data_IF_405194425920
#
_entry.id   IF_405194425920
#
_cell.length_a   1.000
_cell.length_b   1.000
_cell.length_c   1.000
_cell.angle_alpha   90.00
_cell.angle_beta   90.00
_cell.angle_gamma   90.00
#
_symmetry.space_group_name_H-M   'P 1'
#
loop_
_entity.id
_entity.type
_entity.pdbx_description
1 polymer ?
#
# COMPACT_ATOMS: atom_id res chain seq x y z
N UNK A 1 -12.36 11.85 8.75
CA UNK A 1 -10.64 11.87 7.83
C UNK A 1 -11.38 12.47 6.25
N UNK A 2 -12.70 12.19 5.97
CA UNK A 2 -13.50 13.14 5.12
C UNK A 2 -13.57 14.49 4.95
N UNK A 3 -13.36 15.21 6.37
CA UNK A 3 -13.16 16.51 6.20
C UNK A 3 -12.09 17.22 5.72
N UNK A 4 -11.03 16.60 5.51
CA UNK A 4 -9.73 16.61 5.19
C UNK A 4 -9.61 17.54 4.05
N UNK A 5 -8.35 18.83 3.84
CA UNK A 5 -8.45 19.20 2.48
C UNK A 5 -7.39 18.30 1.04
N UNK A 6 -7.04 17.08 2.11
CA UNK A 6 -6.58 16.35 1.39
C UNK A 6 -7.30 15.34 0.52
N UNK A 7 -7.87 15.37 -0.48
CA UNK A 7 -9.14 14.02 -0.77
C UNK A 7 -8.58 13.07 -1.95
N UNK A 8 -7.15 13.33 -1.86
CA UNK A 8 -6.36 11.95 -2.56
C UNK A 8 -6.45 10.91 -1.57
N UNK A 9 -7.04 9.69 -2.41
CA UNK A 9 -7.26 8.42 -2.01
C UNK A 9 -5.55 7.68 -2.30
N UNK A 10 -5.54 7.15 -0.46
CA UNK A 10 -4.16 6.04 -0.70
C UNK A 10 -4.76 4.68 -0.37
N UNK A 11 -4.28 3.59 -1.13
CA UNK A 11 -5.12 2.10 -0.54
C UNK A 11 -3.48 0.92 -0.16
N UNK A 12 -4.20 1.16 0.96
CA UNK A 12 -3.08 -0.24 1.02
C UNK A 12 -3.89 -1.39 1.37
N UNK A 13 -2.76 -2.18 -0.48
CA UNK A 13 -3.39 -3.43 -0.71
C UNK A 13 -3.41 -4.54 -0.06
N UNK A 14 -4.15 -5.40 0.81
CA UNK A 14 -3.78 -6.23 2.20
C UNK A 14 -4.35 -7.36 1.20
N UNK A 15 -4.10 -8.07 0.09
CA UNK A 15 -4.95 -9.55 -0.58
C UNK A 15 -4.25 -10.38 -0.55
N UNK A 16 -2.73 -10.34 0.34
CA UNK A 16 -1.30 -11.05 0.19
C UNK A 16 -1.57 -12.05 1.54
N UNK A 17 -1.99 -12.33 2.65
CA UNK A 17 -2.11 -13.24 3.22
C UNK A 17 -1.83 -14.13 3.34
N UNK A 18 -1.87 -15.05 2.13
CA UNK A 18 -1.48 -16.41 1.43
C UNK A 18 -0.14 -16.54 1.55
N UNK A 19 0.78 -15.09 1.04
CA UNK A 19 2.31 -15.18 0.79
C UNK A 19 3.09 -15.05 2.14
N UNK A 20 2.35 -14.45 3.10
CA UNK A 20 2.75 -14.19 4.95
C UNK A 20 3.21 -15.36 5.47
N UNK A 21 3.72 -15.52 6.13
CA UNK A 21 4.00 -16.27 7.42
C UNK A 21 3.04 -15.33 8.95
N UNK A 22 2.74 -15.83 10.14
CA UNK A 22 1.68 -15.21 10.56
C UNK A 22 2.79 -14.14 11.59
N UNK A 23 4.31 -14.79 11.77
CA UNK A 23 5.02 -13.68 11.79
C UNK A 23 4.91 -12.21 11.08
N UNK A 24 5.11 -12.46 9.99
CA UNK A 24 5.21 -11.17 8.54
C UNK A 24 3.67 -10.60 8.93
N UNK A 25 2.49 -11.12 9.02
CA UNK A 25 0.93 -10.48 9.30
C UNK A 25 0.94 -9.94 10.20
N UNK A 26 1.71 -10.29 11.76
CA UNK A 26 1.87 -9.03 12.58
C UNK A 26 2.53 -7.93 12.45
N UNK A 27 3.55 -7.79 11.58
CA UNK A 27 4.04 -6.89 10.75
C UNK A 27 3.84 -6.12 10.42
N UNK A 28 2.80 -6.69 9.26
CA UNK A 28 2.24 -5.97 8.81
C UNK A 28 0.87 -5.24 9.44
N UNK A 29 0.25 -5.93 10.05
CA UNK A 29 -0.48 -5.36 11.26
C UNK A 29 -0.09 -3.94 11.95
N UNK A 30 1.01 -3.90 12.24
CA UNK A 30 1.70 -2.96 13.02
C UNK A 30 2.06 -1.61 12.18
N UNK A 31 2.24 -2.69 10.70
CA UNK A 31 2.64 -1.24 9.64
C UNK A 31 1.25 -0.21 9.44
N UNK A 32 0.70 -1.17 9.43
CA UNK A 32 -0.87 -0.56 8.97
C UNK A 32 -1.76 0.57 10.20
N UNK A 33 -1.68 -0.34 10.79
CA UNK A 33 -1.49 0.98 12.83
C UNK A 33 -0.49 2.12 12.58
N UNK A 34 0.53 1.88 12.19
CA UNK A 34 1.41 2.78 12.15
C UNK A 34 0.86 3.87 11.08
N UNK A 35 0.31 3.78 9.85
CA UNK A 35 -0.07 4.22 8.59
C UNK A 35 -1.42 5.21 9.03
N UNK A 36 -2.28 5.08 9.88
CA UNK A 36 -3.42 4.93 10.55
C UNK A 36 -2.88 6.16 11.47
N UNK A 37 -2.15 5.99 12.48
CA UNK A 37 -1.90 6.73 13.46
C UNK A 37 -1.11 7.57 12.96
N UNK A 38 -0.06 7.43 11.69
CA UNK A 38 0.86 9.11 10.98
C UNK A 38 -0.47 10.23 10.53
N UNK A 39 -2.04 8.90 9.42
CA UNK A 39 -2.40 9.81 8.82
C UNK A 39 -3.39 10.58 9.71
N UNK A 40 -4.03 10.63 10.68
CA UNK A 40 -4.76 10.93 11.97
C UNK A 40 -3.78 11.92 12.79
N UNK A 41 -2.97 12.33 12.45
CA UNK A 41 -2.10 13.73 12.83
C UNK A 41 -1.33 14.22 11.81
N UNK A 42 -1.83 13.94 10.42
CA UNK A 42 -1.32 14.46 9.21
C UNK A 42 -2.30 16.17 9.58
N UNK A 43 -1.72 16.81 9.38
CA UNK A 43 -1.83 18.40 9.10
C UNK A 43 -3.32 18.62 7.76
N UNK A 44 -3.31 17.72 6.58
CA UNK A 44 -4.02 17.51 5.85
C UNK A 44 -3.82 15.70 5.32
N UNK A 45 -4.62 14.80 6.33
CA UNK A 45 -4.88 13.33 6.08
C UNK A 45 -5.60 13.09 4.63
N UNK A 46 -4.85 12.11 3.79
CA UNK A 46 -5.63 11.33 2.94
C UNK A 46 -6.47 10.98 2.90
N UNK A 47 -7.13 10.72 2.05
CA UNK A 47 -8.62 9.40 1.99
C UNK A 47 -8.00 7.70 1.80
N UNK A 48 -7.65 7.31 3.50
CA UNK A 48 -7.02 6.27 3.54
C UNK A 48 -8.35 4.75 3.55
N UNK A 49 -7.62 3.92 2.90
CA UNK A 49 -8.33 2.57 2.05
C UNK A 49 -7.72 1.21 2.72
N UNK A 50 -7.98 0.72 3.45
CA UNK A 50 -7.04 -0.65 3.63
C UNK A 50 -8.12 -2.23 3.42
N UNK A 51 -7.56 -2.31 2.10
CA UNK A 51 -8.41 -3.04 1.39
C UNK A 51 -7.92 -4.88 1.09
N UNK A 52 -9.01 -5.54 0.88
CA UNK A 52 -8.60 -7.15 0.49
C UNK A 52 -8.52 -7.63 1.74
N UNK A 53 -9.36 -7.23 2.72
CA UNK A 53 -9.17 -7.64 4.52
C UNK A 53 -9.91 -9.25 4.38
N UNK A 54 -10.70 -9.32 3.27
CA UNK A 54 -11.58 -10.74 2.85
C UNK A 54 -10.42 -11.74 2.41
N UNK A 55 -9.24 -11.58 2.12
CA UNK A 55 -8.58 -12.50 0.99
C UNK A 55 -8.25 -13.74 2.12
N UNK A 56 -9.03 -15.35 1.77
CA UNK A 56 -8.64 -15.95 2.49
C UNK A 56 -7.64 -16.51 1.95
N UNK A 57 -6.58 -17.51 2.46
CA UNK A 57 -5.80 -18.30 2.03
C UNK A 57 -6.35 -19.49 1.62
N UNK A 58 -6.63 -19.41 0.03
CA UNK A 58 -6.85 -20.40 -0.15
C UNK A 58 -5.69 -21.43 -0.97
N UNK A 59 -5.33 -22.14 0.07
CA UNK A 59 -4.39 -23.29 0.27
C UNK A 59 -5.41 -24.49 0.89
N UNK A 60 -6.58 -24.67 1.63
CA UNK A 60 -7.04 -25.67 2.01
C UNK A 60 -8.63 -25.68 0.61
N UNK A 61 -8.23 -26.79 -0.41
CA UNK A 61 -9.52 -27.25 -0.60
C UNK A 61 -10.68 -27.16 0.29
N UNK A 62 -11.86 -26.25 -0.22
CA UNK A 62 -12.74 -26.46 -0.02
C UNK A 62 -13.81 -27.44 -0.24
N UNK A 63 -13.65 -28.45 -0.83
CA UNK A 63 -13.74 -29.73 -1.49
C UNK A 63 -14.19 -31.00 -0.78
N UNK A 64 -13.51 -31.07 0.75
CA UNK A 64 -13.34 -32.13 1.43
C UNK A 64 -14.14 -31.69 2.70
N UNK A 65 -15.32 -30.71 2.74
CA UNK A 65 -16.13 -30.68 3.78
C UNK A 65 -17.50 -31.37 3.94
N UNK A 66 -17.34 -32.99 3.44
CA UNK A 66 -18.50 -33.92 3.91
C UNK A 66 -19.05 -33.87 5.02
N UNK A 67 -20.23 -33.67 5.36
CA UNK A 67 -21.22 -33.25 6.47
C UNK A 67 -21.44 -33.91 7.27
N UNK A 68 -19.97 -34.64 7.92
CA UNK A 68 -20.42 -36.05 8.86
C UNK A 68 -19.40 -35.99 9.73
N UNK A 69 -18.43 -35.01 10.26
CA UNK A 69 -17.47 -34.93 11.33
C UNK A 69 -17.73 -33.99 12.26
N UNK A 70 -18.91 -34.14 13.09
CA UNK A 70 -19.87 -33.08 14.44
C UNK A 70 -18.85 -33.42 15.87
N UNK A 71 -17.39 -33.47 15.78
CA UNK A 71 -16.81 -33.93 16.55
C UNK A 71 -14.74 -34.15 16.76
N UNK A 72 -14.67 -33.11 15.97
CA UNK A 72 -13.58 -32.15 15.92
C UNK A 72 -12.88 -31.50 16.85
N UNK A 73 -12.00 -31.79 18.45
CA UNK A 73 -11.56 -30.82 18.75
C UNK A 73 -11.50 -29.84 18.78
N UNK A 74 -11.61 -28.93 20.05
CA UNK A 74 -11.60 -27.61 20.18
C UNK A 74 -9.86 -27.02 19.60
N UNK A 75 -8.77 -27.48 20.13
CA UNK A 75 -7.62 -27.18 19.46
C UNK A 75 -7.65 -27.45 18.31
N UNK A 76 -8.37 -27.76 17.00
CA UNK A 76 -8.44 -27.91 15.61
C UNK A 76 -9.30 -26.52 15.34
N UNK A 77 -9.87 -26.18 15.59
CA UNK A 77 -10.72 -24.94 15.38
C UNK A 77 -9.91 -23.64 15.46
N UNK A 78 -8.46 -23.95 16.36
CA UNK A 78 -7.76 -22.45 16.62
C UNK A 78 -6.92 -22.53 15.49
N UNK A 79 -6.57 -23.25 14.77
CA UNK A 79 -5.78 -22.73 13.44
C UNK A 79 -6.80 -21.98 12.33
N UNK A 80 -7.43 -21.88 12.33
CA UNK A 80 -8.46 -21.25 11.38
C UNK A 80 -7.30 -20.15 11.04
N UNK A 81 -6.71 -20.29 9.86
CA UNK A 81 -5.38 -19.22 8.99
C UNK A 81 -5.70 -17.46 9.36
N UNK A 82 -5.11 -16.91 10.62
CA UNK A 82 -5.39 -15.81 11.09
C UNK A 82 -5.14 -15.11 10.14
N UNK A 83 -6.06 -13.88 9.59
CA UNK A 83 -6.17 -13.05 8.81
C UNK A 83 -5.07 -11.73 9.15
N UNK A 84 -5.13 -11.17 8.12
CA UNK A 84 -4.39 -9.75 8.83
C UNK A 84 -5.42 -8.51 9.52
N UNK A 85 -6.84 -9.29 8.90
CA UNK A 85 -8.15 -8.27 9.50
C UNK A 85 -8.22 -9.08 11.38
N UNK A 86 -8.15 -9.67 11.72
CA UNK A 86 -7.81 -10.19 12.71
C UNK A 86 -6.93 -9.68 13.81
N UNK A 87 -5.63 -9.58 12.91
CA UNK A 87 -4.74 -8.83 13.86
C UNK A 87 -5.02 -7.07 14.17
N UNK A 88 -5.53 -6.51 13.19
CA UNK A 88 -6.03 -5.54 13.25
C UNK A 88 -7.08 -4.82 14.17
N UNK A 89 -8.18 -6.04 14.63
CA UNK A 89 -9.34 -5.93 15.41
C UNK A 89 -8.54 -5.72 16.76
N UNK A 90 -7.35 -6.56 17.11
CA UNK A 90 -6.69 -6.12 18.15
C UNK A 90 -6.41 -4.64 18.71
N UNK A 91 -5.71 -3.58 17.65
CA UNK A 91 -5.86 -2.67 17.41
C UNK A 91 -7.20 -1.47 17.35
N UNK A 92 -8.35 -2.65 17.79
CA UNK A 92 -9.84 -1.25 17.21
C UNK A 92 -9.81 -1.05 16.56
N UNK A 93 -9.48 -1.61 15.57
CA UNK A 93 -9.41 -0.77 13.88
C UNK A 93 -11.01 -0.50 13.36
N UNK A 94 -11.68 -0.75 13.84
CA UNK A 94 -13.35 -0.87 13.61
C UNK A 94 -13.89 0.41 14.32
N UNK A 95 -13.03 1.50 15.67
CA UNK A 95 -13.07 2.51 15.64
C UNK A 95 -12.23 3.69 14.91
N UNK A 96 -11.31 2.91 13.63
CA UNK A 96 -10.50 3.55 12.87
C UNK A 96 -11.76 4.58 12.32
N UNK A 97 -11.16 5.79 11.90
CA UNK A 97 -11.80 6.89 10.74
C UNK A 97 -11.50 6.69 9.62
N UNK A 98 -11.33 5.08 8.85
CA UNK A 98 -10.60 4.67 7.59
C UNK A 98 -11.58 4.14 7.41
N UNK A 99 -11.42 3.97 5.43
CA UNK A 99 -12.20 2.94 4.90
C UNK A 99 -11.52 1.78 5.26
N UNK A 100 -12.21 0.59 5.60
CA UNK A 100 -11.72 -1.25 6.11
C UNK A 100 -12.86 -1.82 5.13
N UNK A 101 -12.13 -2.13 3.94
CA UNK A 101 -12.92 -2.92 3.07
C UNK A 101 -12.62 -4.54 3.34
N UNK A 102 -13.58 -5.54 3.14
CA UNK A 102 -12.71 -7.01 2.47
C UNK A 102 -12.88 -7.36 1.33
N UNK A 103 -13.07 -6.11 -0.01
CA UNK A 103 -13.02 -6.23 -1.29
C UNK A 103 -11.42 -5.84 -1.47
N UNK A 104 -11.22 -6.44 -3.11
CA UNK A 104 -9.90 -5.92 -3.73
C UNK A 104 -10.35 -4.70 -3.58
N UNK A 105 -9.24 -3.58 -3.94
CA UNK A 105 -9.50 -2.45 -4.22
C UNK A 105 -9.94 -1.92 -5.32
N UNK A 106 -9.87 -3.50 -6.87
CA UNK A 106 -10.56 -2.51 -8.09
C UNK A 106 -12.50 -3.08 -8.32
N UNK A 107 -12.99 -3.21 -6.76
CA UNK A 107 -13.67 -3.53 -6.71
C UNK A 107 -14.46 -2.04 -6.50
N UNK A 108 -13.82 -0.91 -5.95
CA UNK A 108 -13.85 0.50 -5.66
C UNK A 108 -13.58 1.17 -6.46
N UNK A 109 -12.75 0.93 -7.54
CA UNK A 109 -11.93 2.21 -7.84
C UNK A 109 -11.74 1.75 -9.59
N UNK A 110 -11.68 2.83 -10.30
CA UNK A 110 -11.77 2.19 -12.02
C UNK A 110 -10.36 1.97 -11.93
N UNK A 111 -10.07 1.11 -13.06
CA UNK A 111 -8.71 0.59 -13.65
C UNK A 111 -7.54 1.72 -13.91
N UNK A 112 -8.29 2.93 -14.91
CA UNK A 112 -8.12 4.41 -15.27
C UNK A 112 -7.07 5.10 -14.10
N UNK A 113 -7.98 4.94 -13.12
CA UNK A 113 -7.49 5.61 -12.00
C UNK A 113 -6.51 4.92 -11.16
N UNK A 114 -6.47 3.51 -11.15
CA UNK A 114 -5.20 2.98 -10.43
C UNK A 114 -3.65 3.62 -10.88
N UNK A 115 -2.70 4.12 -9.75
CA UNK A 115 -1.70 3.86 -9.45
C UNK A 115 -1.04 3.26 -8.92
N UNK A 116 -0.32 1.92 -9.33
CA UNK A 116 0.22 1.04 -8.07
C UNK A 116 1.50 1.33 -8.04
N UNK A 117 1.86 1.37 -6.69
CA UNK A 117 3.62 1.59 -6.64
C UNK A 117 4.02 1.22 -6.11
N UNK A 118 5.23 0.49 -6.88
CA UNK A 118 6.39 -0.30 -7.62
C UNK A 118 7.20 0.07 -7.48
N UNK A 119 8.65 -0.32 -6.74
CA UNK A 119 10.11 0.11 -7.06
C UNK A 119 10.65 -0.16 -8.63
N UNK A 120 10.02 -0.91 -8.91
CA UNK A 120 10.79 -1.65 -10.39
C UNK A 120 9.68 -0.73 -11.24
N UNK A 121 9.06 0.01 -10.85
CA UNK A 121 8.13 0.82 -12.21
C UNK A 121 9.25 1.85 -12.66
N UNK A 122 9.05 2.02 -14.40
CA UNK A 122 9.87 2.88 -15.04
C UNK A 122 9.51 4.62 -14.92
N UNK A 123 7.75 4.71 -14.57
CA UNK A 123 6.93 5.66 -14.41
C UNK A 123 7.92 6.41 -12.97
N UNK A 124 7.99 7.82 -13.46
CA UNK A 124 8.28 8.65 -12.02
C UNK A 124 7.03 9.15 -10.78
N UNK A 125 6.80 9.28 -9.69
CA UNK A 125 5.58 10.44 -9.20
C UNK A 125 6.59 11.83 -9.50
N UNK A 126 5.70 12.36 -9.92
CA UNK A 126 6.07 14.22 -10.03
C UNK A 126 6.66 14.67 -8.52
N UNK A 127 6.44 16.11 -8.43
CA UNK A 127 6.84 16.85 -7.78
C UNK A 127 5.48 17.25 -6.98
N UNK A 128 4.73 17.58 -7.99
CA UNK A 128 3.42 18.26 -8.02
C UNK A 128 2.18 17.51 -8.58
N UNK A 129 1.03 16.97 -7.49
CA UNK A 129 -0.15 16.41 -8.47
C UNK A 129 -1.14 17.23 -8.53
N UNK A 130 -0.91 17.61 -9.97
CA UNK A 130 -2.15 18.76 -10.06
C UNK A 130 -3.39 18.15 -10.15
N UNK A 131 -4.62 19.12 -10.01
CA UNK A 131 -6.12 18.20 -10.22
C UNK A 131 -6.51 17.97 -12.01
N UNK A 132 -5.33 19.06 -12.73
CA UNK A 132 -6.17 18.54 -14.37
C UNK A 132 -4.72 17.70 -15.07
N UNK A 133 -5.42 16.76 -15.61
CA UNK A 133 -4.61 15.96 -16.77
C UNK A 133 -4.14 17.10 -17.51
N UNK A 134 -2.57 17.32 -17.56
CA UNK A 134 -1.62 18.37 -18.17
C UNK A 134 -1.58 17.28 -19.73
N UNK A 135 -2.43 17.32 -20.96
CA UNK A 135 -1.56 16.01 -21.88
C UNK A 135 -0.48 16.94 -22.43
N UNK A 136 0.53 16.68 -22.20
CA UNK A 136 1.72 17.13 -22.80
C UNK A 136 2.21 16.62 -24.62
N UNK A 137 1.67 16.80 -25.34
CA UNK A 137 2.17 16.27 -26.54
C UNK A 137 3.65 16.68 -26.59
N UNK A 138 4.88 16.01 -25.85
CA UNK A 138 6.26 15.88 -26.63
C UNK A 138 6.42 15.78 -28.28
N UNK A 139 7.08 15.91 -28.79
CA UNK A 139 7.33 15.23 -30.71
C UNK A 139 8.11 14.18 -29.78
N UNK A 140 7.65 13.17 -30.22
CA UNK A 140 8.10 11.90 -30.56
C UNK A 140 8.41 10.76 -29.30
N UNK A 141 7.53 10.05 -29.16
CA UNK A 141 7.51 8.52 -28.46
C UNK A 141 7.47 8.20 -27.15
N UNK A 142 7.43 9.33 -25.76
CA UNK A 142 6.91 8.88 -24.40
C UNK A 142 6.13 9.82 -24.55
N UNK A 143 4.75 9.15 -24.15
CA UNK A 143 3.14 9.61 -23.50
C UNK A 143 3.96 9.57 -22.03
N UNK A 144 3.88 10.83 -21.22
CA UNK A 144 4.65 10.66 -20.32
C UNK A 144 3.30 10.83 -19.17
N UNK A 145 3.54 9.41 -18.18
CA UNK A 145 2.34 9.06 -17.86
C UNK A 145 2.10 10.30 -16.32
N UNK A 146 1.33 10.85 -16.48
CA UNK A 146 0.88 11.99 -15.66
C UNK A 146 -0.14 11.19 -14.10
N UNK A 147 0.17 11.97 -13.44
CA UNK A 147 -0.58 11.75 -12.25
C UNK A 147 -1.13 12.50 -11.52
N UNK A 148 -2.07 12.60 -10.83
CA UNK A 148 -2.84 13.55 -10.27
C UNK A 148 -3.42 13.29 -9.01
N UNK A 149 -3.85 14.32 -8.13
CA UNK A 149 -4.73 14.42 -6.82
C UNK A 149 -6.11 13.61 -7.22
N UNK A 150 -6.92 13.40 -7.97
CA UNK A 150 -7.89 12.32 -8.56
C UNK A 150 -7.41 10.81 -8.67
N UNK A 151 -6.11 10.65 -8.82
CA UNK A 151 -6.14 8.90 -8.82
C UNK A 151 -5.94 8.46 -7.33
N UNK A 152 -5.56 6.99 -7.67
CA UNK A 152 -5.80 6.43 -6.64
C UNK A 152 -4.59 5.55 -6.17
N UNK A 153 -3.59 6.04 -5.21
CA UNK A 153 -2.37 5.44 -5.30
C UNK A 153 -2.53 4.09 -4.25
N UNK A 154 -1.97 3.15 -5.43
CA UNK A 154 -2.11 1.18 -4.20
C UNK A 154 -0.70 1.21 -3.88
N UNK A 155 -0.41 1.11 -1.98
CA UNK A 155 0.64 0.30 -1.66
C UNK A 155 0.25 -0.82 -1.17
N UNK A 156 1.52 -1.83 -2.08
CA UNK A 156 1.11 -3.39 -1.58
C UNK A 156 1.21 -3.68 -0.23
N UNK A 157 0.54 -4.25 0.60
CA UNK A 157 0.75 -4.32 2.13
C UNK A 157 1.49 -5.53 2.46
N UNK A 158 2.20 -6.05 1.69
CA UNK A 158 3.37 -7.10 1.37
C UNK A 158 4.13 -7.38 2.23
N UNK A 159 4.97 -8.33 3.52
CA UNK A 159 5.84 -8.34 3.98
C UNK A 159 6.42 -9.89 3.55
N UNK A 160 7.69 -9.85 2.58
CA UNK A 160 7.95 -11.01 1.65
C UNK A 160 9.49 -10.97 2.02
N UNK A 161 10.15 -10.01 2.94
CA UNK A 161 11.42 -9.89 2.85
C UNK A 161 12.41 -9.32 1.60
N UNK A 162 11.67 -8.90 0.18
CA UNK A 162 11.45 -8.69 -0.68
C UNK A 162 12.07 -10.21 -1.46
N UNK A 163 11.70 -11.03 -0.94
CA UNK A 163 12.17 -12.34 -1.70
C UNK A 163 11.12 -13.15 -3.35
N UNK A 164 10.26 -11.91 -3.42
CA UNK A 164 8.87 -12.06 -4.20
C UNK A 164 9.56 -10.29 -4.94
N UNK A 165 10.58 -10.37 -5.57
CA UNK A 165 10.92 -9.63 -6.44
C UNK A 165 9.77 -9.22 -7.58
N UNK A 166 9.80 -7.76 -7.65
CA UNK A 166 8.74 -7.41 -9.02
C UNK A 166 7.36 -8.10 -8.79
N UNK A 167 6.75 -8.90 -8.03
CA UNK A 167 5.50 -9.00 -7.83
C UNK A 167 4.69 -8.79 -7.76
N UNK A 168 4.46 -7.49 -7.27
CA UNK A 168 3.33 -6.71 -7.21
C UNK A 168 3.26 -5.70 -8.39
N UNK A 169 3.95 -5.64 -9.07
CA UNK A 169 4.43 -5.40 -9.91
C UNK A 169 3.72 -5.69 -11.66
N UNK A 170 4.40 -6.85 -11.48
CA UNK A 170 3.65 -7.98 -12.40
C UNK A 170 2.12 -8.15 -12.68
N UNK A 171 1.40 -7.91 -11.45
CA UNK A 171 0.09 -7.93 -10.87
C UNK A 171 -0.36 -6.94 -11.23
N UNK A 172 0.13 -5.90 -11.32
CA UNK A 172 -0.50 -4.35 -11.38
C UNK A 172 -0.76 -4.08 -13.12
N UNK A 173 0.48 -4.77 -14.17
CA UNK A 173 0.91 -4.49 -14.90
C UNK A 173 -0.09 -5.33 -15.95
N UNK A 174 -0.73 -6.88 -15.40
CA UNK A 174 -1.60 -7.68 -15.67
C UNK A 174 -2.67 -7.17 -15.68
N UNK A 175 -3.13 -6.51 -14.94
CA UNK A 175 -4.73 -5.61 -14.25
C UNK A 175 -4.43 -4.91 -15.42
N UNK A 176 -3.69 -3.95 -16.10
CA UNK A 176 -3.98 -3.05 -16.41
C UNK A 176 -3.43 -1.78 -16.17
N UNK A 177 -3.29 -1.36 -14.95
CA UNK A 177 -2.99 -0.39 -13.99
C UNK A 177 -1.84 0.17 -14.77
N UNK A 178 -1.60 1.70 -13.97
CA UNK A 178 -0.82 2.92 -14.12
C UNK A 178 0.07 2.01 -13.00
N UNK A 179 1.54 2.13 -13.12
CA UNK A 179 2.41 2.07 -12.18
C UNK A 179 3.34 2.96 -11.73
N UNK A 180 4.52 3.74 -10.91
CA UNK A 180 4.75 4.58 -10.28
C UNK A 180 5.72 4.26 -9.33
N UNK A 181 6.89 4.80 -9.35
CA UNK A 181 7.74 4.50 -7.87
C UNK A 181 8.24 5.82 -7.63
N UNK A 182 8.64 5.60 -6.36
CA UNK A 182 9.05 7.35 -5.43
C UNK A 182 10.12 7.55 -6.18
N UNK A 183 10.93 8.80 -6.19
CA UNK A 183 12.05 9.41 -6.68
C UNK A 183 12.93 9.17 -6.09
N UNK A 184 13.55 7.95 -5.15
CA UNK A 184 14.71 7.22 -4.27
C UNK A 184 15.97 7.66 -5.20
N UNK A 185 16.11 7.73 -6.03
CA UNK A 185 17.24 7.90 -6.62
C UNK A 185 17.76 9.44 -7.85
N UNK A 186 16.73 9.89 -7.68
CA UNK A 186 16.51 11.73 -8.39
C UNK A 186 16.25 12.63 -7.07
N UNK A 187 16.19 12.25 -6.04
CA UNK A 187 16.27 13.51 -5.26
C UNK A 187 17.51 13.36 -4.31
N UNK A 188 18.28 14.65 -4.16
CA UNK A 188 19.54 14.71 -3.29
C UNK A 188 19.65 13.92 -2.03
N UNK A 189 19.49 12.54 -2.10
CA UNK A 189 19.22 11.72 -1.36
C UNK A 189 20.17 10.10 -0.75
N UNK A 190 21.32 9.91 -0.23
CA UNK A 190 22.06 9.05 -0.23
C UNK A 190 21.93 7.85 0.58
N UNK A 191 20.93 7.06 0.05
CA UNK A 191 20.46 5.75 0.61
C UNK A 191 21.17 4.31 0.57
N UNK A 192 21.65 3.73 1.68
CA UNK A 192 22.21 2.14 1.46
C UNK A 192 21.60 1.31 1.68
N UNK A 193 22.24 -0.03 0.41
CA UNK A 193 21.09 -1.02 0.61
C UNK A 193 20.09 -1.19 -0.63
N UNK A 194 19.28 -1.67 -0.34
CA UNK A 194 17.99 -2.45 -1.15
C UNK A 194 16.73 -0.61 -1.56
N UNK A 195 16.60 -0.62 -2.51
CA UNK A 195 15.63 1.07 -2.49
C UNK A 195 13.92 0.27 -2.36
N UNK A 196 13.77 -0.80 -2.07
CA UNK A 196 12.44 -1.35 -1.66
C UNK A 196 12.09 -1.15 -0.39
N UNK A 197 11.14 -0.29 -0.13
CA UNK A 197 10.62 0.22 1.17
C UNK A 197 9.71 -0.33 1.79
N UNK A 198 9.45 -0.74 3.11
CA UNK A 198 8.05 -1.57 3.71
C UNK A 198 7.14 -0.28 3.29
N UNK A 199 5.59 -0.97 3.47
CA UNK A 199 4.52 -0.54 3.59
C UNK A 199 4.58 0.82 4.23
N UNK A 200 4.93 1.04 5.69
CA UNK A 200 4.94 1.83 6.28
C UNK A 200 5.67 3.31 5.92
N UNK A 201 6.85 3.26 5.41
CA UNK A 201 8.02 4.12 5.06
C UNK A 201 7.48 4.42 3.70
N UNK A 202 6.81 3.79 2.64
CA UNK A 202 6.39 4.46 1.38
C UNK A 202 5.04 5.34 1.97
N UNK A 203 3.87 4.87 2.97
CA UNK A 203 3.28 5.57 3.11
C UNK A 203 3.35 7.27 3.82
N UNK A 204 4.65 6.44 4.56
CA UNK A 204 5.59 7.60 5.07
C UNK A 204 6.06 9.05 4.08
N UNK A 205 6.72 8.31 3.37
CA UNK A 205 7.34 9.23 2.14
C UNK A 205 5.85 10.13 1.39
N UNK A 206 5.03 8.95 0.59
CA UNK A 206 3.81 9.53 -0.23
C UNK A 206 3.09 10.65 0.36
N UNK A 207 2.54 10.61 1.48
CA UNK A 207 1.58 11.07 1.96
C UNK A 207 1.57 12.71 2.15
N UNK A 208 2.48 13.22 2.58
CA UNK A 208 3.03 14.73 2.88
C UNK A 208 3.51 15.59 1.59
N UNK A 209 3.41 14.52 0.68
CA UNK A 209 3.86 14.72 -0.76
C UNK A 209 2.49 15.30 -1.40
N UNK A 210 1.35 14.11 -0.94
CA UNK A 210 0.26 14.06 -1.67
C UNK A 210 -0.45 15.28 -1.53
N UNK A 211 -0.35 15.61 -0.20
CA UNK A 211 -0.91 16.77 0.85
C UNK A 211 -0.69 17.91 0.72
N UNK A 212 0.41 18.35 -0.45
CA UNK A 212 1.31 19.50 -0.41
C UNK A 212 1.68 19.98 0.90
N UNK A 213 2.26 19.17 2.11
CA UNK A 213 2.75 19.57 3.11
C UNK A 213 4.61 19.65 3.56
N UNK A 214 5.10 18.75 2.28
CA UNK A 214 6.28 18.29 2.18
C UNK A 214 6.76 18.59 0.83
N UNK A 215 8.04 18.52 0.55
CA UNK A 215 8.92 18.46 -0.85
C UNK A 215 9.07 16.77 -0.39
N UNK A 216 9.64 16.16 -1.37
CA UNK A 216 10.08 14.52 -1.54
C UNK A 216 11.33 14.55 -0.95
N UNK A 217 12.67 15.49 -0.68
CA UNK A 217 13.85 15.83 -0.22
C UNK A 217 13.27 15.41 0.91
N UNK A 218 12.29 16.16 1.61
CA UNK A 218 12.01 16.50 3.49
C UNK A 218 11.06 15.10 3.95
N UNK A 219 10.40 14.83 2.97
CA UNK A 219 9.68 13.74 3.32
C UNK A 219 10.42 12.35 3.03
N UNK A 220 11.00 11.86 2.10
CA UNK A 220 12.03 10.60 2.28
C UNK A 220 13.21 10.31 3.26
N UNK A 221 13.61 11.73 3.18
CA UNK A 221 14.47 12.29 4.90
C UNK A 221 13.90 11.75 6.07
N UNK A 222 12.48 12.26 6.06
CA UNK A 222 11.54 11.76 7.25
C UNK A 222 11.15 10.26 7.66
N UNK A 223 10.68 10.00 6.07
CA UNK A 223 10.23 8.04 6.35
C UNK A 223 11.28 7.33 6.03
N UNK A 224 12.93 7.47 5.51
CA UNK A 224 13.85 7.15 5.79
C UNK A 224 14.45 6.48 7.29
N UNK A 225 14.38 5.75 7.49
CA UNK A 225 15.25 5.17 8.77
C UNK A 225 16.54 5.73 8.67
N UNK A 226 17.44 6.22 10.18
CA UNK A 226 18.43 7.39 9.91
C UNK A 226 19.37 6.17 9.30
N UNK A 227 19.80 4.78 9.75
CA UNK A 227 21.06 3.88 9.57
C UNK A 227 20.81 3.89 8.40
N UNK A 228 20.17 4.13 7.26
CA UNK A 228 19.87 3.94 5.97
C UNK A 228 20.45 4.88 4.93
N UNK A 229 20.51 5.99 5.88
CA UNK A 229 21.09 7.36 5.18
C UNK A 229 22.72 7.46 5.41
N UNK A 230 23.35 8.34 4.25
CA UNK A 230 24.74 8.36 4.25
C UNK A 230 24.59 9.68 4.79
N UNK A 231 26.05 9.47 5.58
CA UNK A 231 26.36 11.65 6.11
C UNK A 231 27.41 11.67 4.62
N UNK A 232 26.26 12.36 3.93
CA UNK A 232 27.16 13.57 2.84
C UNK A 232 28.35 14.09 3.40
#
# INVERSE_FOLDING_TARGET
MSESLCQTKVVIDCAYDHLMSFKDICKLASQVANCYSINRRAEHPVQLYITGLGSRNTTMNDKDISKEDDYLTVDKLEHRSIRLYDRLKLSNCDSWDVNLCEDDYTRLFSADKIVYLCAESEHLLPDNFDAKSTSIHMDNSVQLMNFTQNDIYVIGGLIDHNNLKGYCYQQAIKRGHRTARLPLKEVDLHIEGRNVLSTVHVFQALCPVLSGTKTWLESLKHAIPPRKLLSV
#
